data_IF_784053721532
#
_entry.id   IF_784053721532
#
_cell.length_a   1.000
_cell.length_b   1.000
_cell.length_c   1.000
_cell.angle_alpha   90.00
_cell.angle_beta   90.00
_cell.angle_gamma   90.00
#
_symmetry.space_group_name_H-M   'P 1'
#
loop_
_entity.id
_entity.type
_entity.pdbx_description
1 polymer ?
#
# COMPACT_ATOMS: atom_id res chain seq x y z
N UNK A 1 4.67 12.28 0.81
CA UNK A 1 3.76 12.22 -0.79
C UNK A 1 4.53 12.34 -1.82
N UNK A 2 4.57 11.29 -2.86
CA UNK A 2 4.40 10.95 -3.94
C UNK A 2 4.90 9.65 -3.88
N UNK A 3 3.87 8.87 -4.85
CA UNK A 3 3.73 7.34 -4.41
C UNK A 3 5.58 7.29 -5.55
N UNK A 4 6.48 6.17 -4.83
CA UNK A 4 7.63 5.55 -5.26
C UNK A 4 7.32 5.17 -6.32
N UNK A 5 7.83 5.72 -7.42
CA UNK A 5 8.02 5.03 -8.62
C UNK A 5 7.99 3.62 -9.14
N UNK A 6 8.64 2.84 -8.64
CA UNK A 6 8.17 1.31 -8.49
C UNK A 6 7.27 0.82 -7.97
N UNK A 7 6.36 1.46 -7.25
CA UNK A 7 5.64 1.07 -6.52
C UNK A 7 4.11 0.30 -7.45
N UNK A 8 3.48 -0.71 -7.10
CA UNK A 8 2.96 -1.32 -8.12
C UNK A 8 1.31 -1.44 -7.56
N UNK A 9 0.13 -1.72 -8.17
CA UNK A 9 -1.03 -1.27 -7.64
C UNK A 9 -1.19 -2.98 -6.91
N UNK A 10 -2.05 -2.83 -5.48
CA UNK A 10 -2.40 -3.86 -5.02
C UNK A 10 -3.00 -5.14 -5.20
N UNK A 11 -3.68 -4.78 -6.44
CA UNK A 11 -4.12 -6.21 -7.27
C UNK A 11 -2.71 -7.11 -7.91
N UNK A 12 -1.88 -6.27 -7.82
CA UNK A 12 -0.77 -6.88 -8.72
C UNK A 12 0.04 -7.82 -7.96
N UNK A 13 -0.21 -7.78 -6.81
CA UNK A 13 0.91 -8.71 -5.73
C UNK A 13 0.33 -10.27 -6.26
N UNK A 14 1.37 -10.84 -6.17
CA UNK A 14 1.36 -12.43 -6.61
C UNK A 14 0.72 -13.28 -5.21
N UNK A 15 0.23 -14.34 -5.49
CA UNK A 15 -0.27 -14.92 -4.35
C UNK A 15 0.96 -15.32 -3.40
N UNK A 16 2.14 -15.85 -3.53
CA UNK A 16 3.07 -15.95 -2.89
C UNK A 16 3.42 -14.50 -1.89
N UNK A 17 3.21 -13.15 -2.95
CA UNK A 17 3.37 -12.10 -2.06
C UNK A 17 1.99 -12.00 -0.98
N UNK A 18 0.95 -12.25 -1.26
CA UNK A 18 -0.40 -12.37 -0.57
C UNK A 18 -0.52 -12.96 0.46
N UNK A 19 0.04 -14.50 0.58
CA UNK A 19 0.34 -15.32 1.70
C UNK A 19 0.26 -15.38 2.89
N UNK A 20 1.26 -14.23 3.40
CA UNK A 20 1.72 -13.57 4.67
C UNK A 20 2.11 -12.55 5.05
N UNK A 21 1.18 -11.32 4.73
CA UNK A 21 1.93 -9.92 4.35
C UNK A 21 1.81 -9.18 5.70
N UNK A 22 2.95 -8.71 5.90
CA UNK A 22 3.09 -7.48 6.58
C UNK A 22 2.69 -6.07 6.33
N UNK A 23 1.60 -5.10 6.79
CA UNK A 23 1.28 -3.90 6.52
C UNK A 23 2.35 -2.93 7.00
N UNK A 24 3.36 -1.88 6.24
CA UNK A 24 3.71 -0.83 6.67
C UNK A 24 2.83 0.55 6.30
N UNK A 25 2.20 1.09 6.76
CA UNK A 25 1.70 2.50 6.86
C UNK A 25 1.93 3.71 7.66
N UNK A 26 2.15 4.49 6.92
CA UNK A 26 2.81 5.85 6.89
C UNK A 26 1.32 6.74 7.69
N UNK A 27 2.18 8.11 8.21
CA UNK A 27 1.76 8.79 9.01
C UNK A 27 1.03 9.79 8.21
N UNK A 28 0.08 10.42 8.06
CA UNK A 28 -0.79 11.46 7.31
C UNK A 28 0.39 12.97 7.21
N UNK A 29 0.40 12.88 5.87
CA UNK A 29 1.36 14.22 5.59
C UNK A 29 2.93 13.15 4.81
N UNK A 30 3.78 13.20 5.91
CA UNK A 30 4.80 12.26 5.78
C UNK A 30 5.06 11.26 4.94
N UNK A 31 4.05 10.34 5.55
CA UNK A 31 4.09 8.71 5.10
C UNK A 31 5.06 8.21 5.80
N UNK A 32 5.07 7.16 5.09
CA UNK A 32 6.57 6.11 5.81
C UNK A 32 7.72 6.71 6.10
N UNK A 33 8.53 6.54 6.48
CA UNK A 33 9.88 6.97 7.14
C UNK A 33 10.60 6.45 6.28
N UNK A 34 12.07 6.61 5.57
CA UNK A 34 12.75 6.24 4.33
C UNK A 34 13.14 4.44 5.37
N UNK A 35 13.40 4.75 6.09
CA UNK A 35 14.08 3.31 6.84
C UNK A 35 13.11 1.79 6.67
N UNK A 36 11.83 2.57 6.73
CA UNK A 36 10.45 1.75 6.52
C UNK A 36 10.25 1.36 5.11
N UNK A 37 10.42 2.45 4.00
CA UNK A 37 10.44 2.06 2.75
C UNK A 37 11.30 1.18 2.01
N UNK A 38 12.87 1.62 2.80
CA UNK A 38 13.60 0.70 2.66
C UNK A 38 13.73 -0.99 2.76
N UNK A 39 13.20 -1.17 4.29
CA UNK A 39 12.96 -2.35 4.54
C UNK A 39 11.88 -3.28 3.91
N UNK A 40 10.88 -2.46 2.97
CA UNK A 40 9.79 -3.41 2.83
C UNK A 40 10.11 -4.14 1.40
N UNK A 41 9.68 -5.18 1.50
CA UNK A 41 10.22 -5.87 -0.05
C UNK A 41 9.56 -5.56 -1.26
N UNK A 42 8.29 -4.92 -0.56
CA UNK A 42 7.09 -4.09 -1.76
C UNK A 42 6.50 -3.09 -1.68
N UNK A 43 6.55 -2.59 -2.51
CA UNK A 43 5.52 -0.67 -2.45
C UNK A 43 4.18 -1.17 -3.09
N UNK A 44 3.56 -1.12 -3.15
CA UNK A 44 2.00 -0.99 -3.27
C UNK A 44 1.38 0.15 -3.26
N UNK A 45 0.60 0.69 -4.06
CA UNK A 45 -0.42 1.49 -4.09
C UNK A 45 -1.97 1.06 -3.92
N UNK A 46 -2.96 2.04 -3.30
CA UNK A 46 -4.02 1.93 -4.05
C UNK A 46 -4.38 2.72 -5.74
N UNK A 47 -4.59 2.25 -6.57
CA UNK A 47 -5.00 3.25 -7.48
C UNK A 47 -6.05 4.05 -6.98
N UNK A 48 -5.47 5.23 -7.28
CA UNK A 48 -6.83 6.77 -7.56
C UNK A 48 -6.94 7.14 -8.33
N UNK A 49 -8.35 7.22 -8.45
CA UNK A 49 -8.97 8.44 -9.74
C UNK A 49 -9.08 10.07 -9.36
N UNK A 50 -8.80 10.56 -10.81
CA UNK A 50 -9.50 12.05 -10.48
C UNK A 50 -8.91 13.21 -9.98
N UNK A 51 -7.14 13.01 -9.58
CA UNK A 51 -6.83 13.73 -8.76
C UNK A 51 -6.46 13.63 -7.46
N UNK A 52 -6.87 12.39 -6.58
CA UNK A 52 -6.44 11.94 -5.50
C UNK A 52 -4.92 11.99 -5.15
N UNK A 53 -4.35 12.30 -4.34
CA UNK A 53 -2.84 11.96 -4.18
C UNK A 53 -2.86 11.13 -2.90
N UNK A 54 -3.41 10.76 -2.36
CA UNK A 54 -3.96 10.02 -1.04
C UNK A 54 -5.05 9.63 -0.58
N UNK A 55 -5.21 8.58 -0.12
CA UNK A 55 -6.64 8.69 1.41
C UNK A 55 -5.82 8.42 2.50
N UNK A 56 -7.29 8.86 3.44
CA UNK A 56 -6.69 8.95 5.18
C UNK A 56 -5.71 7.54 5.40
N UNK A 57 -5.25 7.80 6.25
CA UNK A 57 -4.35 6.23 6.91
C UNK A 57 -5.43 4.67 7.06
N UNK A 58 -6.17 5.06 7.66
CA UNK A 58 -7.63 4.45 7.73
C UNK A 58 -8.31 3.71 6.58
N UNK A 59 -8.58 4.37 6.58
CA UNK A 59 -9.12 3.88 4.79
C UNK A 59 -8.49 3.21 3.93
N UNK A 60 -6.74 3.45 3.71
CA UNK A 60 -5.98 3.25 3.30
C UNK A 60 -5.81 1.63 3.65
N UNK A 61 -5.75 1.67 5.03
CA UNK A 61 -5.77 0.10 5.40
C UNK A 61 -6.98 -0.63 5.42
N UNK A 62 -7.80 -0.13 5.98
CA UNK A 62 -9.59 -0.65 5.41
C UNK A 62 -9.26 -1.43 3.94
N UNK A 63 -9.04 -0.77 3.18
CA UNK A 63 -9.26 -0.85 1.71
C UNK A 63 -8.06 -2.39 1.42
N UNK A 64 -6.96 -1.94 1.85
CA UNK A 64 -5.74 -3.04 1.57
C UNK A 64 -6.14 -4.05 2.31
N UNK A 65 -6.73 -4.28 3.66
CA UNK A 65 -7.16 -5.69 3.78
C UNK A 65 -8.10 -6.37 4.00
N UNK A 66 -9.18 -5.42 3.45
CA UNK A 66 -10.07 -6.09 1.96
C UNK A 66 -9.40 -7.12 1.28
N UNK A 67 -8.55 -6.18 0.59
CA UNK A 67 -7.86 -6.62 -0.81
C UNK A 67 -7.15 -8.08 -0.78
N UNK A 68 -6.52 -8.03 0.70
CA UNK A 68 -5.23 -8.65 0.74
C UNK A 68 -6.07 -10.10 1.53
N UNK A 69 -7.33 -9.85 2.12
CA UNK A 69 -8.11 -10.93 2.60
C UNK A 69 -9.30 -11.61 2.07
N UNK A 70 -9.45 -11.21 1.04
CA UNK A 70 -10.44 -11.89 -0.11
C UNK A 70 -9.70 -13.33 -0.40
N UNK A 71 -10.84 -14.07 -0.38
CA UNK A 71 -10.39 -15.42 -1.75
C UNK A 71 -10.61 -14.82 -2.79
N UNK A 72 -10.28 -15.23 -4.07
CA UNK A 72 -9.97 -15.39 -5.24
C UNK A 72 -11.60 -15.44 -5.70
#
# INVERSE_FOLDING_TARGET
MTLAADAVPIQKLTSAERARPALLLGAEGPGLSRRAVDGSDKRVVIPMRRGVDSLNVAAAAAVAFWELGRED
#
